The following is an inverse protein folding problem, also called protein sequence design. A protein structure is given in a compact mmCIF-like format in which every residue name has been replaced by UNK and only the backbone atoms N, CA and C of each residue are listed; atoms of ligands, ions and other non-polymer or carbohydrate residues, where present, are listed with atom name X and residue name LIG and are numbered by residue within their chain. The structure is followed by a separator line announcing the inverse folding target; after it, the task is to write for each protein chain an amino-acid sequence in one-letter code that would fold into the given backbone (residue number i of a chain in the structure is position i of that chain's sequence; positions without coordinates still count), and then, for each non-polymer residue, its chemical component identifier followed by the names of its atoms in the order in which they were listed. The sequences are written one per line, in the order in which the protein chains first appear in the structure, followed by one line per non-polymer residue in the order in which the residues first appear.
data_IF_153696668670
#
_entry.id   IF_153696668670
#
_cell.length_a   1.000
_cell.length_b   1.000
_cell.length_c   1.000
_cell.angle_alpha   90.00
_cell.angle_beta   90.00
_cell.angle_gamma   90.00
#
_symmetry.space_group_name_H-M   'P 1'
#
loop_
_entity.id
_entity.type
_entity.pdbx_description
1 polymer ?
#
# COMPACT_ATOMS: atom_id res chain seq x y z
N UNK A 1 -8.47 -39.47 0.56
CA UNK A 1 -8.36 -38.23 1.68
C UNK A 1 -7.30 -37.77 1.59
N UNK A 2 -6.76 -36.98 0.52
CA UNK A 2 -5.22 -36.52 0.53
C UNK A 2 -5.35 -35.09 1.56
N UNK A 3 -4.15 -35.51 2.51
CA UNK A 3 -3.74 -34.68 3.32
C UNK A 3 -2.99 -33.01 2.84
N UNK A 4 -3.86 -32.41 3.22
CA UNK A 4 -3.57 -30.80 3.10
C UNK A 4 -3.17 -30.31 4.07
N UNK A 5 -1.45 -30.22 3.78
CA UNK A 5 -0.41 -29.59 4.27
C UNK A 5 -1.18 -28.47 4.64
N UNK A 6 -1.69 -27.94 6.29
CA UNK A 6 -1.77 -26.55 6.66
C UNK A 6 -0.45 -25.91 7.03
N UNK A 7 0.10 -25.25 5.92
CA UNK A 7 1.36 -24.26 6.00
C UNK A 7 0.84 -22.75 6.89
N UNK A 8 0.11 -22.83 7.87
CA UNK A 8 -0.23 -21.25 9.35
C UNK A 8 0.38 -21.44 10.15
N UNK A 9 0.89 -20.02 10.00
CA UNK A 9 2.05 -19.51 11.07
C UNK A 9 0.52 -19.27 12.05
N UNK A 10 0.37 -19.56 13.19
CA UNK A 10 -0.46 -19.55 14.11
C UNK A 10 -0.79 -18.43 14.81
N UNK A 11 -0.03 -17.41 14.22
CA UNK A 11 -0.42 -15.99 15.08
C UNK A 11 -1.62 -14.91 14.51
N UNK A 12 -1.76 -15.42 13.57
CA UNK A 12 -3.01 -14.36 12.76
C UNK A 12 -3.92 -15.20 11.89
N UNK A 13 -4.34 -16.56 12.77
CA UNK A 13 -5.19 -17.53 12.15
C UNK A 13 -5.31 -17.96 11.20
N UNK A 14 -6.86 -18.95 10.62
CA UNK A 14 -6.59 -19.28 8.85
C UNK A 14 -6.77 -17.68 8.25
N UNK A 15 -6.78 -18.18 7.02
CA UNK A 15 -7.09 -17.45 5.67
C UNK A 15 -8.78 -17.59 5.47
N UNK A 16 -9.49 -16.44 5.25
CA UNK A 16 -10.67 -16.21 5.37
C UNK A 16 -11.48 -16.95 3.40
N UNK A 17 -10.26 -16.63 2.93
CA UNK A 17 -10.13 -17.07 1.68
C UNK A 17 -9.19 -17.60 0.95
N UNK A 18 -8.68 -18.92 0.80
CA UNK A 18 -7.84 -19.39 0.37
C UNK A 18 -7.57 -19.68 -1.33
N UNK A 19 -6.80 -19.08 -1.98
CA UNK A 19 -6.76 -19.01 -3.20
C UNK A 19 -5.98 -20.18 -3.82
N UNK A 20 -6.72 -21.12 -4.06
CA UNK A 20 -6.01 -22.38 -5.18
C UNK A 20 -5.43 -22.27 -5.80
N UNK A 21 -3.82 -23.07 -5.60
CA UNK A 21 -2.99 -22.72 -6.99
C UNK A 21 -2.91 -24.47 -7.72
N UNK A 22 -3.25 -24.63 -8.65
CA UNK A 22 -3.24 -25.63 -9.20
C UNK A 22 -1.58 -25.67 -10.09
N UNK A 23 -0.74 -27.11 -9.67
CA UNK A 23 0.43 -26.71 -10.52
C UNK A 23 0.67 -28.23 -10.90
N UNK A 24 1.53 -28.49 -11.84
CA UNK A 24 1.84 -29.53 -12.25
C UNK A 24 3.58 -30.24 -11.84
N UNK A 25 3.69 -30.90 -10.81
CA UNK A 25 4.98 -30.88 -10.13
C UNK A 25 6.05 -31.91 -11.62
N UNK A 26 7.00 -31.80 -11.56
CA UNK A 26 7.94 -32.32 -12.69
C UNK A 26 8.92 -32.56 -12.04
N UNK A 27 9.51 -33.51 -12.26
CA UNK A 27 11.01 -33.87 -11.64
C UNK A 27 12.03 -32.95 -12.67
N UNK A 28 12.85 -32.50 -11.85
CA UNK A 28 13.39 -31.13 -12.56
C UNK A 28 14.79 -31.75 -13.18
N UNK A 29 14.76 -33.07 -12.70
CA UNK A 29 16.42 -34.24 -13.52
C UNK A 29 15.63 -34.52 -14.83
N UNK A 30 14.36 -35.32 -14.42
CA UNK A 30 14.48 -36.13 -15.47
C UNK A 30 13.30 -35.27 -16.74
N UNK A 31 12.78 -33.58 -16.24
CA UNK A 31 11.40 -33.76 -17.41
C UNK A 31 10.16 -34.15 -17.07
N UNK A 32 9.86 -35.59 -16.63
CA UNK A 32 8.92 -36.04 -16.79
C UNK A 32 8.08 -35.64 -15.59
N UNK A 33 6.21 -35.46 -16.20
CA UNK A 33 5.52 -34.46 -15.46
C UNK A 33 5.08 -35.84 -13.63
N UNK A 34 5.40 -35.60 -12.74
CA UNK A 34 5.00 -36.68 -11.46
C UNK A 34 3.79 -36.36 -11.32
N UNK A 35 2.84 -35.64 -11.22
CA UNK A 35 1.46 -35.37 -11.28
C UNK A 35 0.96 -33.92 -11.52
N UNK A 36 -0.32 -33.89 -10.96
CA UNK A 36 -0.73 -32.52 -10.32
C UNK A 36 -0.78 -32.48 -8.74
N UNK A 37 -0.44 -31.26 -8.41
CA UNK A 37 -0.84 -30.84 -7.11
C UNK A 37 -1.72 -30.18 -6.70
N UNK A 38 -2.27 -29.72 -6.19
CA UNK A 38 -3.11 -28.68 -5.95
C UNK A 38 -2.54 -27.57 -4.38
N UNK A 39 -2.14 -26.83 -4.06
CA UNK A 39 -1.96 -25.50 -3.29
C UNK A 39 -2.58 -24.85 -2.74
N UNK A 40 -2.94 -24.78 -1.69
CA UNK A 40 -3.59 -23.23 -0.75
C UNK A 40 -2.67 -22.52 -0.78
N UNK A 41 -2.76 -21.14 -1.02
CA UNK A 41 -2.66 -19.84 -0.87
C UNK A 41 -3.20 -19.09 0.15
N UNK A 42 -3.26 -18.22 0.88
CA UNK A 42 -3.54 -16.97 1.49
C UNK A 42 -3.60 -15.96 0.76
N UNK A 43 -5.31 -15.64 0.46
CA UNK A 43 -5.39 -14.56 -0.48
C UNK A 43 -4.61 -13.25 -0.66
N UNK A 44 -3.92 -12.73 0.53
CA UNK A 44 -3.07 -11.52 0.25
C UNK A 44 -3.82 -10.46 0.67
N UNK A 45 -4.98 -10.35 0.72
CA UNK A 45 -6.08 -9.29 0.55
C UNK A 45 -5.85 -8.25 1.98
N UNK A 46 -5.76 -6.82 1.23
CA UNK A 46 -5.22 -6.21 2.30
C UNK A 46 -6.56 -5.87 3.26
N UNK A 47 -7.80 -5.25 3.17
CA UNK A 47 -8.89 -5.14 2.96
C UNK A 47 -9.61 -6.06 4.72
N UNK A 48 -9.52 -5.59 6.06
CA UNK A 48 -10.05 -6.63 6.25
C UNK A 48 -11.29 -7.08 6.47
N UNK A 49 -12.13 -6.24 5.85
CA UNK A 49 -13.35 -6.62 5.54
C UNK A 49 -13.97 -7.99 4.65
N UNK A 50 -12.54 -7.65 3.73
CA UNK A 50 -12.46 -9.05 2.80
C UNK A 50 -11.23 -10.56 4.20
N UNK A 51 -10.55 -10.00 4.39
CA UNK A 51 -9.97 -11.39 4.67
C UNK A 51 -9.20 -10.93 6.23
N UNK A 52 -9.57 -10.77 7.11
CA UNK A 52 -8.82 -10.20 8.85
C UNK A 52 -7.74 -10.33 9.24
N UNK A 53 -7.42 -11.87 8.62
CA UNK A 53 -6.08 -12.95 8.70
C UNK A 53 -5.13 -12.25 7.74
N UNK A 54 -5.15 -11.87 7.08
CA UNK A 54 -4.44 -11.79 5.17
C UNK A 54 -4.30 -9.99 5.84
N UNK A 55 -5.15 -9.40 6.18
CA UNK A 55 -4.81 -7.66 6.57
C UNK A 55 -4.20 -7.79 7.74
N UNK A 56 -4.36 -8.12 8.80
CA UNK A 56 -3.56 -8.08 9.69
C UNK A 56 -1.96 -8.99 9.45
N UNK A 57 -2.17 -9.77 8.68
CA UNK A 57 -0.76 -10.14 8.36
C UNK A 57 0.21 -9.32 7.86
N UNK A 58 -0.54 -8.42 6.79
CA UNK A 58 0.06 -7.39 6.29
C UNK A 58 0.51 -6.05 6.81
N UNK A 59 -0.29 -5.69 7.71
CA UNK A 59 -0.62 -4.53 8.49
C UNK A 59 1.00 -5.16 9.25
N UNK A 60 1.04 -6.14 10.07
CA UNK A 60 2.04 -6.50 11.03
C UNK A 60 3.86 -6.31 9.87
N UNK A 61 3.45 -6.64 8.60
CA UNK A 61 4.87 -6.59 7.79
C UNK A 61 5.07 -5.45 7.48
N UNK A 62 4.58 -4.51 7.18
CA UNK A 62 4.22 -3.30 6.78
C UNK A 62 5.05 -2.23 8.27
N UNK A 63 4.53 -2.59 9.79
CA UNK A 63 4.98 -1.95 10.64
C UNK A 63 6.22 -2.81 10.97
N UNK A 64 6.97 -3.40 10.19
CA UNK A 64 7.71 -4.21 10.43
C UNK A 64 9.06 -3.58 9.49
N UNK A 65 8.76 -3.08 8.90
CA UNK A 65 9.00 -2.75 7.49
C UNK A 65 9.61 -1.10 8.10
N UNK A 66 8.23 -0.76 8.20
CA UNK A 66 8.67 1.11 8.69
C UNK A 66 9.61 0.86 9.92
N UNK A 67 9.43 -0.25 10.73
CA UNK A 67 10.73 0.14 11.96
C UNK A 67 11.83 -0.42 11.60
N UNK A 68 11.97 -1.60 10.76
CA UNK A 68 13.66 -1.91 10.52
C UNK A 68 13.80 -0.69 9.86
N UNK A 69 13.55 0.61 8.79
CA UNK A 69 14.48 1.87 8.79
C UNK A 69 14.64 2.99 9.53
N UNK A 70 13.53 2.83 10.60
CA UNK A 70 13.85 4.05 11.19
C UNK A 70 14.72 3.77 12.44
N UNK A 71 15.50 2.88 12.46
CA UNK A 71 16.08 1.86 13.29
C UNK A 71 17.44 1.95 12.77
N UNK A 72 18.65 2.80 13.38
CA UNK A 72 20.18 2.25 12.85
C UNK A 72 20.60 0.95 13.33
N UNK A 73 21.17 0.09 12.31
CA UNK A 73 21.14 -1.39 12.49
C UNK A 73 22.20 -1.63 13.41
N UNK A 74 23.64 -0.74 13.61
CA UNK A 74 24.77 -0.85 14.47
C UNK A 74 24.05 -0.30 15.81
N UNK A 75 23.71 0.77 16.05
CA UNK A 75 23.14 1.24 17.30
C UNK A 75 22.04 0.85 17.85
N UNK A 76 20.59 0.17 17.28
CA UNK A 76 19.82 -0.11 17.78
C UNK A 76 18.39 1.45 18.26
N UNK A 77 19.21 2.31 17.39
CA UNK A 77 18.55 3.70 17.81
C UNK A 77 17.45 4.43 17.16
N UNK A 78 17.02 4.67 17.41
CA UNK A 78 16.33 5.44 16.12
C UNK A 78 16.99 6.91 15.57
N UNK A 79 16.53 6.75 14.34
CA UNK A 79 16.96 7.81 13.48
C UNK A 79 16.19 8.73 13.16
N UNK A 80 16.32 10.15 12.74
CA UNK A 80 15.77 11.14 12.26
C UNK A 80 14.88 10.93 11.08
N UNK A 81 13.99 11.36 10.87
CA UNK A 81 13.01 11.36 10.08
C UNK A 81 12.03 12.34 9.48
N UNK A 82 11.61 12.86 8.28
CA UNK A 82 10.36 13.83 8.05
C UNK A 82 9.31 13.00 7.68
N UNK A 83 8.40 13.32 7.91
CA UNK A 83 7.30 12.99 7.39
C UNK A 83 6.79 13.99 5.87
N UNK A 84 6.81 13.32 5.14
CA UNK A 84 6.37 14.12 3.59
C UNK A 84 4.82 14.04 3.43
N UNK A 85 4.23 14.61 2.94
CA UNK A 85 2.84 14.95 2.65
C UNK A 85 2.63 15.57 1.34
N UNK A 86 2.55 14.85 0.52
CA UNK A 86 2.29 15.30 -1.49
C UNK A 86 0.99 15.25 -1.64
N UNK A 87 0.09 16.35 -1.90
CA UNK A 87 -1.67 15.99 -1.79
C UNK A 87 -1.88 16.54 -3.33
N UNK A 88 -3.05 16.06 -4.13
CA UNK A 88 -3.79 16.30 -5.01
C UNK A 88 -4.14 17.68 -5.11
N UNK A 89 -3.84 18.13 -7.01
CA UNK A 89 -4.38 19.43 -6.65
C UNK A 89 -5.80 19.52 -6.16
N UNK A 90 -6.61 21.05 -5.98
CA UNK A 90 -8.02 21.15 -5.23
C UNK A 90 -8.43 21.14 -6.26
N UNK A 91 -10.07 21.80 -5.46
CA UNK A 91 -11.47 21.58 -6.52
C UNK A 91 -11.43 22.51 -7.54
N UNK A 92 -10.44 23.52 -7.36
CA UNK A 92 -10.59 24.17 -8.84
C UNK A 92 -10.10 23.47 -10.03
N UNK A 93 -9.23 22.08 -9.96
CA UNK A 93 -8.73 21.09 -10.99
C UNK A 93 -10.24 20.36 -11.02
N UNK A 94 -10.78 19.71 -10.13
CA UNK A 94 -11.20 18.16 -10.19
C UNK A 94 -12.82 18.21 -9.75
N UNK A 95 -13.21 19.57 -9.01
CA UNK A 95 -14.81 20.16 -9.03
C UNK A 95 -14.82 19.93 -7.31
N UNK A 96 -15.82 20.75 -6.90
CA UNK A 96 -15.87 20.78 -5.38
C UNK A 96 -16.19 20.03 -4.70
N UNK A 97 -15.90 20.22 -3.06
CA UNK A 97 -16.22 18.28 -2.29
C UNK A 97 -16.54 18.88 -1.18
N UNK A 98 -17.52 18.05 -0.23
CA UNK A 98 -17.83 18.50 0.97
C UNK A 98 -16.94 18.94 1.80
N UNK A 99 -16.27 20.30 2.61
CA UNK A 99 -15.55 20.00 3.24
C UNK A 99 -16.27 20.89 4.79
N UNK A 100 -15.11 20.26 5.94
CA UNK A 100 -15.85 21.05 7.19
C UNK A 100 -14.78 22.28 7.55
N UNK A 101 -14.97 23.87 6.99
CA UNK A 101 -14.41 24.52 7.06
C UNK A 101 -14.50 25.93 8.32
N UNK A 102 -13.47 25.50 9.21
CA UNK A 102 -13.44 26.08 10.67
C UNK A 102 -13.40 27.85 10.49
N UNK A 103 -14.24 28.75 10.74
CA UNK A 103 -13.66 30.22 11.50
C UNK A 103 -12.44 29.51 12.46
N UNK A 104 -11.62 30.97 12.39
CA UNK A 104 -10.61 31.32 13.48
C UNK A 104 -9.92 29.57 13.55
N UNK A 105 -9.47 28.55 12.55
CA UNK A 105 -8.52 28.14 12.64
C UNK A 105 -8.95 26.67 13.54
N UNK A 106 -8.30 25.39 13.66
CA UNK A 106 -8.98 24.17 14.54
C UNK A 106 -10.17 24.41 15.68
N UNK A 107 -10.14 25.41 16.43
CA UNK A 107 -10.97 25.38 17.57
C UNK A 107 -11.77 26.40 17.49
N UNK A 108 -11.70 27.27 16.13
CA UNK A 108 -13.32 27.76 15.75
C UNK A 108 -14.19 27.24 15.39
N UNK A 109 -15.43 28.08 14.78
CA UNK A 109 -16.94 27.57 15.06
C UNK A 109 -16.94 26.74 13.28
N UNK A 110 -17.67 25.58 13.12
CA UNK A 110 -17.96 25.31 11.89
C UNK A 110 -18.77 25.71 11.04
N UNK A 111 -18.16 26.20 10.05
CA UNK A 111 -19.36 27.29 9.04
C UNK A 111 -19.97 26.11 8.03
N UNK A 112 -21.18 26.97 7.68
CA UNK A 112 -21.74 25.71 6.40
C UNK A 112 -21.27 25.62 5.26
N UNK A 113 -21.29 24.57 4.78
CA UNK A 113 -20.52 23.78 3.71
C UNK A 113 -21.20 24.56 2.51
N UNK A 114 -20.84 24.19 1.33
CA UNK A 114 -21.11 24.78 0.03
C UNK A 114 -22.97 24.17 0.17
N UNK A 115 -23.01 23.11 0.36
CA UNK A 115 -24.28 22.25 0.05
C UNK A 115 -25.26 23.05 1.30
N UNK A 116 -24.99 23.72 2.15
CA UNK A 116 -26.11 24.59 2.84
C UNK A 116 -26.06 23.27 4.40
N UNK A 117 -25.24 22.92 4.43
CA UNK A 117 -25.79 21.79 5.63
C UNK A 117 -24.30 22.54 6.26
N UNK A 118 -23.98 21.88 7.66
CA UNK A 118 -22.85 22.10 8.76
C UNK A 118 -22.39 20.32 9.16
N UNK A 119 -21.42 19.99 8.20
CA UNK A 119 -20.84 18.86 8.85
C UNK A 119 -20.09 18.72 10.07
N UNK A 120 -20.36 17.36 10.77
CA UNK A 120 -19.69 17.03 12.11
C UNK A 120 -18.50 16.54 11.55
N UNK A 121 -17.61 16.08 12.64
CA UNK A 121 -16.56 15.34 12.49
C UNK A 121 -16.92 13.81 11.82
N UNK A 122 -16.50 13.22 11.36
CA UNK A 122 -17.03 11.68 10.87
C UNK A 122 -18.11 11.89 9.86
N UNK A 123 -18.51 12.83 9.67
CA UNK A 123 -19.55 12.66 8.58
C UNK A 123 -19.39 12.13 6.87
N UNK A 124 -20.05 11.45 6.93
CA UNK A 124 -19.74 10.69 5.25
C UNK A 124 -19.35 11.18 4.18
N UNK A 125 -20.78 12.42 4.12
CA UNK A 125 -20.19 13.12 2.96
C UNK A 125 -18.85 13.67 2.99
N UNK A 126 -17.84 13.97 3.91
CA UNK A 126 -17.12 14.79 4.15
C UNK A 126 -15.99 14.18 3.38
N UNK A 127 -15.50 15.41 2.41
CA UNK A 127 -14.45 15.08 0.74
C UNK A 127 -15.04 14.18 -0.41
N UNK A 128 -16.44 13.58 0.15
CA UNK A 128 -16.87 13.65 -1.43
C UNK A 128 -17.47 14.55 -2.33
N UNK A 129 -17.96 14.90 -3.32
CA UNK A 129 -17.75 15.60 -4.20
C UNK A 129 -19.37 16.19 -4.02
N UNK A 130 -19.32 17.45 -4.11
CA UNK A 130 -20.70 18.24 -3.87
C UNK A 130 -21.84 17.85 -4.69
N UNK A 131 -21.18 17.46 -6.24
CA UNK A 131 -22.21 17.01 -6.99
C UNK A 131 -21.38 16.47 -8.00
N UNK A 132 -21.78 14.92 -8.25
CA UNK A 132 -20.76 13.92 -8.53
C UNK A 132 -21.18 13.92 -10.55
N UNK A 133 -22.34 14.55 -11.10
CA UNK A 133 -22.38 14.88 -11.88
C UNK A 133 -21.30 15.70 -12.74
N UNK A 134 -21.17 17.01 -11.80
CA UNK A 134 -20.35 17.76 -12.16
C UNK A 134 -18.40 17.75 -11.80
N UNK A 135 -18.55 16.75 -10.89
CA UNK A 135 -17.22 15.99 -10.74
C UNK A 135 -16.38 15.84 -11.57
N UNK A 136 -15.00 15.75 -12.21
CA UNK A 136 -14.16 15.95 -13.44
C UNK A 136 -13.42 14.27 -12.88
N UNK A 137 -14.07 13.33 -13.11
CA UNK A 137 -13.48 12.04 -13.08
C UNK A 137 -12.75 11.98 -14.32
N UNK A 138 -12.74 12.46 -15.19
CA UNK A 138 -12.08 12.31 -16.36
C UNK A 138 -10.52 12.71 -16.15
N UNK A 139 -10.06 13.88 -15.60
CA UNK A 139 -9.11 14.49 -15.09
C UNK A 139 -9.14 13.72 -13.75
N UNK A 140 -9.66 12.93 -12.89
CA UNK A 140 -9.32 12.45 -11.64
C UNK A 140 -8.32 10.89 -12.15
N UNK A 141 -8.80 10.40 -12.85
CA UNK A 141 -8.16 8.87 -13.10
C UNK A 141 -7.07 9.42 -13.79
N UNK A 142 -6.63 9.86 -14.78
CA UNK A 142 -5.50 10.45 -15.52
C UNK A 142 -4.65 11.11 -14.26
N UNK A 143 -5.03 11.47 -13.16
CA UNK A 143 -3.91 12.14 -12.15
C UNK A 143 -3.65 11.00 -11.40
N UNK A 144 -4.06 10.48 -11.25
CA UNK A 144 -4.27 9.26 -9.98
C UNK A 144 -3.25 8.33 -10.72
N UNK A 145 -3.21 8.18 -12.23
CA UNK A 145 -2.01 7.38 -12.70
C UNK A 145 -0.76 7.70 -13.22
N UNK A 146 -1.04 9.12 -12.80
CA UNK A 146 0.48 9.78 -12.78
C UNK A 146 0.98 10.05 -11.29
N UNK A 147 0.06 9.53 -10.30
CA UNK A 147 0.66 10.21 -8.93
C UNK A 147 1.99 9.70 -8.85
N UNK A 148 2.18 7.89 -9.36
CA UNK A 148 3.81 7.45 -9.03
C UNK A 148 4.92 8.09 -9.49
N UNK A 149 4.34 8.53 -10.77
CA UNK A 149 5.69 9.26 -11.76
C UNK A 149 6.23 10.87 -11.15
N UNK A 150 5.00 11.38 -10.08
CA UNK A 150 5.16 12.30 -9.83
C UNK A 150 5.74 12.06 -8.10
N UNK A 151 5.59 11.62 -7.26
CA UNK A 151 6.08 11.00 -6.20
C UNK A 151 7.83 10.70 -6.76
N UNK A 152 7.93 9.79 -7.73
CA UNK A 152 9.48 9.38 -8.18
C UNK A 152 10.07 11.00 -8.55
N UNK A 153 9.76 12.05 -9.45
CA UNK A 153 10.51 13.06 -9.45
C UNK A 153 10.11 13.79 -8.35
N UNK A 154 9.52 13.75 -7.49
CA UNK A 154 9.53 14.77 -5.84
C UNK A 154 11.12 14.24 -5.77
N UNK A 155 11.09 12.85 -4.97
CA UNK A 155 12.07 12.56 -4.56
C UNK A 155 13.26 12.36 -5.03
N UNK A 156 13.43 12.33 -6.54
CA UNK A 156 15.05 12.58 -7.43
C UNK A 156 15.33 13.99 -7.08
N UNK A 157 14.50 15.27 -6.81
CA UNK A 157 14.50 16.22 -6.86
C UNK A 157 14.81 16.80 -5.67
N UNK A 158 14.20 16.36 -4.86
CA UNK A 158 14.62 16.61 -3.16
C UNK A 158 15.93 16.34 -2.99
N UNK A 159 16.45 14.66 -3.46
CA UNK A 159 17.40 14.20 -3.50
C UNK A 159 18.80 15.18 -3.66
N UNK A 160 18.59 15.74 -5.44
CA UNK A 160 19.34 16.80 -5.46
C UNK A 160 19.33 17.71 -5.11
N UNK A 161 18.61 18.53 -4.43
CA UNK A 161 18.73 19.50 -3.47
C UNK A 161 19.28 19.48 -2.14
N UNK A 162 19.13 18.32 -1.51
CA UNK A 162 19.44 17.83 -0.62
C UNK A 162 21.15 17.32 -0.16
N UNK A 163 21.52 17.04 -1.52
CA UNK A 163 22.62 16.76 -2.01
C UNK A 163 22.67 14.89 -1.64
N UNK A 164 21.77 14.69 -1.29
CA UNK A 164 22.32 12.73 -0.71
C UNK A 164 20.79 12.24 -1.52
N UNK A 165 21.50 10.61 -1.68
CA UNK A 165 20.15 9.57 -1.98
C UNK A 165 19.28 9.10 -0.41
N UNK A 166 17.94 10.04 -0.82
CA UNK A 166 16.82 9.92 0.52
C UNK A 166 16.52 8.45 0.41
N UNK A 167 16.46 7.87 1.73
CA UNK A 167 15.94 6.64 2.12
C UNK A 167 13.97 7.17 2.52
N UNK A 168 13.80 6.32 1.53
CA UNK A 168 11.89 6.82 1.47
C UNK A 168 11.08 5.56 1.64
N UNK A 169 10.07 6.10 2.40
CA UNK A 169 9.00 4.54 2.52
C UNK A 169 7.80 5.64 2.81
N UNK A 170 6.55 5.37 1.24
CA UNK A 170 5.93 6.16 0.98
C UNK A 170 4.71 5.17 0.83
N UNK A 171 3.54 6.08 0.75
CA UNK A 171 2.18 4.95 0.85
C UNK A 171 1.57 6.00 -0.09
N UNK A 172 0.63 5.72 -1.02
CA UNK A 172 -0.66 6.10 -2.25
C UNK A 172 -1.93 5.90 -1.48
N UNK A 173 -2.30 7.08 -0.75
CA UNK A 173 -3.69 7.11 0.05
C UNK A 173 -4.48 7.73 -0.75
N UNK A 174 -5.99 6.96 -1.07
CA UNK A 174 -6.69 7.78 -1.83
C UNK A 174 -8.07 8.47 -0.55
N UNK A 175 -7.96 10.03 -0.69
CA UNK A 175 -8.73 10.43 -0.09
C UNK A 175 -10.14 10.67 -0.66
N UNK A 176 -11.27 11.16 0.30
CA UNK A 176 -12.68 10.49 0.08
C UNK A 176 -12.88 11.18 -1.02
N UNK A 177 -12.46 12.05 -1.77
CA UNK A 177 -12.70 12.60 -3.33
C UNK A 177 -11.98 11.84 -4.51
N UNK A 178 -11.87 10.58 -3.99
CA UNK A 178 -10.83 9.57 -4.83
C UNK A 178 -9.33 9.91 -5.77
N UNK A 179 -8.76 10.92 -4.95
CA UNK A 179 -7.74 11.54 -5.78
C UNK A 179 -6.36 10.87 -4.73
N UNK A 180 -5.37 10.66 -5.34
CA UNK A 180 -4.37 9.72 -4.61
C UNK A 180 -3.45 10.92 -4.02
N UNK A 181 -3.23 11.04 -2.69
CA UNK A 181 -2.09 11.46 -1.80
C UNK A 181 -1.01 10.78 -1.11
N UNK A 182 0.40 11.47 -1.54
CA UNK A 182 1.58 10.53 -0.80
C UNK A 182 1.98 10.91 0.30
N UNK A 183 1.71 9.81 1.52
CA UNK A 183 2.56 9.91 2.54
C UNK A 183 4.02 8.87 3.07
N UNK A 184 4.74 9.95 3.24
CA UNK A 184 5.85 9.06 3.08
C UNK A 184 6.94 9.72 4.45
N UNK A 185 7.89 8.77 4.73
CA UNK A 185 8.93 9.27 5.89
C UNK A 185 9.96 8.58 4.84
N UNK A 186 10.60 10.09 5.19
CA UNK A 186 12.19 10.32 4.59
C UNK A 186 12.98 10.06 6.10
N UNK A 187 14.35 9.38 5.66
CA UNK A 187 15.29 9.43 6.94
C UNK A 187 16.25 10.58 7.11
N UNK A 188 16.15 11.31 7.41
CA UNK A 188 16.98 12.86 7.55
C UNK A 188 16.19 13.71 7.80
N UNK A 189 16.31 15.07 7.26
CA UNK A 189 15.75 16.27 7.33
C UNK A 189 15.44 16.91 6.27
N UNK A 190 14.03 17.00 6.15
CA UNK A 190 13.38 17.30 4.58
C UNK A 190 12.69 18.98 5.20
N UNK A 191 13.28 20.29 4.89
CA UNK A 191 12.58 21.75 5.36
C UNK A 191 11.32 21.83 4.34
N UNK A 192 10.82 22.33 5.28
CA UNK A 192 9.09 22.71 4.83
C UNK A 192 9.71 23.76 3.38
N UNK A 193 10.73 24.36 3.16
CA UNK A 193 11.51 25.13 2.42
C UNK A 193 12.23 24.51 1.08
N UNK A 194 12.90 23.07 1.61
CA UNK A 194 13.26 22.16 0.20
C UNK A 194 11.50 21.35 -0.18
N UNK A 195 10.98 21.37 0.15
CA UNK A 195 9.69 20.70 -0.22
C UNK A 195 8.98 21.97 -1.13
N UNK A 196 8.62 23.08 -0.56
CA UNK A 196 7.79 24.09 -1.06
C UNK A 196 9.17 24.57 -2.83
N UNK A 197 10.43 24.36 -2.48
CA UNK A 197 11.38 24.65 -3.65
C UNK A 197 10.94 23.87 -4.76
N UNK A 198 10.54 22.23 -4.28
CA UNK A 198 10.28 21.36 -5.58
C UNK A 198 9.03 21.05 -6.26
N UNK A 199 7.93 21.53 -5.06
CA UNK A 199 6.77 21.37 -5.31
C UNK A 199 6.29 22.54 -6.36
N UNK A 200 6.66 23.66 -5.74
CA UNK A 200 6.17 25.15 -6.81
C UNK A 200 7.58 25.67 -7.65
N UNK A 201 8.43 24.83 -7.64
CA UNK A 201 10.13 25.50 -8.54
C UNK A 201 10.39 26.89 -7.49
N UNK A 202 11.55 27.03 -8.08
CA UNK A 202 12.43 28.69 -7.25
C UNK A 202 13.60 27.98 -7.44
N UNK A 203 14.60 29.53 -6.59
CA UNK A 203 16.05 29.32 -6.82
C UNK A 203 16.43 28.84 -5.49
N UNK A 204 17.27 27.87 -5.55
CA UNK A 204 18.09 26.64 -4.08
C UNK A 204 18.34 28.68 -3.60
N UNK A 205 18.66 28.76 -2.37
CA UNK A 205 19.12 29.52 -1.65
C UNK A 205 20.25 29.31 -1.31
N UNK A 206 21.40 28.25 -1.18
CA UNK A 206 22.55 27.98 -1.45
C UNK A 206 23.53 28.66 -2.50
N UNK A 207 22.54 27.57 -3.59
CA UNK A 207 23.39 27.38 -4.66
C UNK A 207 22.87 28.17 -5.81
N UNK A 208 22.03 28.84 -5.65
CA UNK A 208 21.64 30.21 -7.03
C UNK A 208 20.86 28.79 -8.15
N UNK A 209 20.74 27.81 -7.70
CA UNK A 209 20.20 26.83 -9.15
C UNK A 209 18.79 27.31 -9.35
N UNK A 210 18.35 26.97 -10.16
CA UNK A 210 16.94 27.55 -10.72
C UNK A 210 16.56 25.96 -10.78
N UNK A 211 15.88 25.72 -9.67
CA UNK A 211 14.74 24.54 -9.46
C UNK A 211 13.32 24.34 -10.53
N UNK A 212 12.99 23.64 -10.90
CA UNK A 212 11.60 23.87 -12.02
C UNK A 212 10.50 23.43 -10.93
N UNK A 213 9.83 22.98 -10.92
CA UNK A 213 8.58 22.24 -10.40
C UNK A 213 8.29 20.85 -10.67
N UNK A 214 7.76 20.17 -9.67
CA UNK A 214 7.80 19.10 -9.98
C UNK A 214 6.45 18.82 -10.82
N UNK A 215 6.66 18.16 -12.33
CA UNK A 215 5.62 17.80 -13.20
C UNK A 215 5.80 16.67 -13.92
N UNK A 216 4.73 16.24 -14.42
CA UNK A 216 4.34 14.93 -15.51
C UNK A 216 3.42 15.04 -16.18
N UNK A 217 3.54 15.45 -17.59
CA UNK A 217 2.85 15.41 -18.32
C UNK A 217 2.10 16.73 -17.93
N UNK A 218 0.64 16.85 -17.56
CA UNK A 218 0.13 18.27 -17.40
C UNK A 218 0.16 18.22 -15.69
N UNK A 219 0.35 17.01 -15.19
CA UNK A 219 0.47 17.23 -13.41
C UNK A 219 0.97 17.74 -12.60
N UNK A 220 0.53 18.06 -11.77
CA UNK A 220 1.62 18.75 -10.65
C UNK A 220 0.85 18.21 -9.19
N UNK A 221 1.75 18.91 -8.00
CA UNK A 221 1.01 18.45 -6.85
C UNK A 221 0.48 19.66 -6.57
N UNK A 222 -0.61 19.80 -5.70
CA UNK A 222 -1.41 20.83 -5.01
C UNK A 222 -0.49 21.36 -4.18
N UNK A 223 -1.02 23.03 -3.80
CA UNK A 223 -0.81 23.74 -2.84
C UNK A 223 -0.12 23.24 -1.55
N UNK A 224 -1.00 22.23 -0.92
CA UNK A 224 -0.74 22.20 0.71
C UNK A 224 0.07 20.45 0.95
N UNK A 225 0.76 20.82 0.15
CA UNK A 225 1.56 19.53 1.00
C UNK A 225 2.99 19.86 2.03
N UNK A 226 3.26 18.99 3.03
CA UNK A 226 3.47 19.29 4.09
C UNK A 226 4.94 18.62 4.71
N UNK A 227 6.32 18.89 4.80
CA UNK A 227 7.43 18.07 5.38
C UNK A 227 7.48 18.37 6.84
N UNK A 228 7.19 17.70 7.47
CA UNK A 228 7.71 17.66 9.08
C UNK A 228 8.12 16.75 10.02
N UNK A 229 9.09 17.24 10.70
CA UNK A 229 9.91 16.23 11.67
C UNK A 229 9.54 15.36 12.50
N UNK A 230 9.94 13.99 12.55
CA UNK A 230 9.19 13.33 13.33
C UNK A 230 10.09 13.13 14.56
N UNK A 231 9.39 13.55 15.83
CA UNK A 231 10.04 13.99 16.74
C UNK A 231 9.78 12.40 17.50
N UNK A 232 11.40 12.13 17.84
CA UNK A 232 11.79 10.67 18.45
C UNK A 232 11.81 10.56 19.77
N UNK A 233 11.62 11.31 20.65
CA UNK A 233 11.85 11.51 22.09
C UNK A 233 10.92 10.84 22.90
N UNK A 234 9.47 10.18 22.79
CA UNK A 234 9.19 9.84 23.82
C UNK A 234 8.49 8.45 22.83
N UNK A 235 8.79 7.00 23.58
CA UNK A 235 8.01 6.04 23.38
C UNK A 235 6.73 6.12 23.02
N UNK A 236 6.32 6.87 23.48
CA UNK A 236 4.54 7.23 23.32
C UNK A 236 4.02 7.73 22.03
N UNK A 237 4.87 8.80 21.59
CA UNK A 237 4.60 9.73 20.55
C UNK A 237 5.49 9.61 19.32
N UNK A 238 6.60 8.54 19.03
CA UNK A 238 7.38 7.43 18.54
C UNK A 238 6.38 6.48 18.06
N UNK A 239 4.83 5.86 19.03
CA UNK A 239 3.86 5.68 18.46
C UNK A 239 2.88 6.42 17.81
N UNK A 240 2.35 7.45 17.66
CA UNK A 240 1.45 8.05 17.27
C UNK A 240 1.96 8.82 15.54
N UNK A 241 3.47 8.78 15.63
CA UNK A 241 4.04 9.24 14.07
C UNK A 241 4.41 7.86 13.75
N UNK A 242 4.76 6.82 13.75
CA UNK A 242 4.96 5.47 13.30
C UNK A 242 3.52 5.28 13.07
N UNK A 243 2.43 5.61 13.52
CA UNK A 243 1.35 4.60 13.13
C UNK A 243 0.84 5.80 12.41
N UNK A 244 1.22 6.99 11.66
CA UNK A 244 0.15 7.45 10.60
C UNK A 244 1.20 6.75 9.32
N UNK A 245 2.07 6.80 9.07
CA UNK A 245 2.15 5.72 7.80
C UNK A 245 2.11 4.55 8.02
N UNK A 246 1.83 4.06 8.81
CA UNK A 246 1.81 2.62 9.41
C UNK A 246 0.30 2.34 9.42
N UNK A 247 -0.39 3.54 9.31
CA UNK A 247 -1.84 3.39 9.48
C UNK A 247 -2.55 4.18 7.70
N UNK A 248 -1.90 4.74 7.41
CA UNK A 248 -2.23 4.87 5.72
C UNK A 248 -1.87 3.79 5.28
N UNK A 249 -0.74 2.73 5.41
CA UNK A 249 -0.11 1.35 4.50
C UNK A 249 -1.36 0.31 4.62
N UNK A 250 -1.48 0.16 6.28
CA UNK A 250 -3.35 -0.30 6.27
C UNK A 250 -4.23 0.49 5.98
N UNK A 251 -4.63 1.59 5.70
CA UNK A 251 -5.89 2.26 5.02
C UNK A 251 -6.46 2.00 3.44
N UNK A 252 -4.60 2.43 3.23
CA UNK A 252 -4.81 2.83 1.89
C UNK A 252 -4.80 1.02 0.92
N UNK A 253 -5.29 0.39 1.81
CA UNK A 253 -5.92 -1.27 1.33
C UNK A 253 -6.98 -1.10 0.62
N UNK A 254 -7.99 0.81 1.05
CA UNK A 254 -9.09 1.01 0.48
C UNK A 254 -10.37 0.62 1.32
N UNK A 255 -9.90 0.66 2.93
CA UNK A 255 -11.51 0.84 3.54
C UNK A 255 -12.06 1.94 3.44
N UNK A 256 -11.59 2.69 3.22
CA UNK A 256 -11.74 4.52 3.33
C UNK A 256 -12.43 5.15 1.92
N UNK A 257 -12.10 4.25 0.90
CA UNK A 257 -12.66 4.15 -0.39
C UNK A 257 -14.24 4.72 -0.46
N UNK A 258 -14.81 5.84 -0.73
CA UNK A 258 -16.35 5.47 -1.45
C UNK A 258 -16.82 4.36 -1.84
N UNK A 259 -18.06 4.14 -1.78
CA UNK A 259 -18.71 2.94 -2.13
C UNK A 259 -19.83 3.75 -2.87
N UNK A 260 -20.66 2.93 -4.25
CA UNK A 260 -21.64 3.50 -4.32
C UNK A 260 -21.51 4.16 -6.26
N UNK A 261 -22.08 5.13 -6.58
CA UNK A 261 -22.57 5.26 -7.61
C UNK A 261 -21.04 6.76 -8.11
N UNK A 262 -20.15 7.30 -7.20
CA UNK A 262 -18.86 7.95 -7.14
C UNK A 262 -18.09 6.66 -7.70
N UNK A 263 -17.94 5.58 -6.76
CA UNK A 263 -16.61 4.63 -7.22
C UNK A 263 -17.12 4.26 -8.41
N UNK A 264 -17.91 4.00 -8.51
CA UNK A 264 -18.47 3.25 -10.48
C UNK A 264 -17.82 4.30 -11.23
N UNK A 265 -18.40 5.30 -10.87
CA UNK A 265 -17.85 6.42 -12.09
C UNK A 265 -15.98 6.56 -12.30
N UNK A 266 -15.42 6.41 -10.70
CA UNK A 266 -13.69 6.71 -10.59
C UNK A 266 -13.25 5.19 -11.61
N UNK A 267 -14.07 4.25 -11.29
CA UNK A 267 -13.80 2.88 -11.57
C UNK A 267 -13.96 2.72 -13.41
N UNK A 268 -14.64 3.87 -14.10
CA UNK A 268 -15.01 3.72 -15.41
C UNK A 268 -14.40 4.38 -16.22
N UNK A 269 -13.89 5.87 -15.43
CA UNK A 269 -12.89 6.57 -15.82
C UNK A 269 -11.25 6.19 -15.62
N UNK A 270 -11.16 5.59 -14.64
CA UNK A 270 -10.04 4.68 -14.30
C UNK A 270 -9.61 3.87 -15.77
N UNK A 271 -10.48 2.65 -16.14
CA UNK A 271 -10.64 2.12 -17.11
C UNK A 271 -10.33 2.68 -18.64
N UNK A 272 -11.32 3.54 -18.69
CA UNK A 272 -11.02 4.33 -20.38
C UNK A 272 -9.89 5.36 -20.19
N UNK A 273 -9.27 5.79 -19.27
CA UNK A 273 -8.17 6.59 -19.24
C UNK A 273 -7.16 5.42 -19.82
N UNK A 274 -7.21 4.49 -19.41
CA UNK A 274 -6.03 3.20 -19.56
C UNK A 274 -5.80 2.81 -21.25
N UNK A 275 -4.91 3.20 -21.80
CA UNK A 275 -4.26 2.56 -22.49
C UNK A 275 -3.51 0.98 -22.40
N UNK A 276 -3.57 0.43 -23.00
CA UNK A 276 -2.63 -1.08 -23.04
C UNK A 276 -2.02 -1.20 -24.69
N UNK A 277 -0.81 -1.57 -24.70
CA UNK A 277 -0.18 -1.77 -25.66
C UNK A 277 -0.15 -3.27 -26.04
N UNK A 278 -1.15 -3.79 -25.54
CA UNK A 278 -0.92 -5.56 -25.88
C UNK A 278 -1.13 -5.99 -27.45
N UNK A 279 -0.39 -7.05 -27.82
CA UNK A 279 0.12 -7.17 -29.05
C UNK A 279 -1.09 -8.23 -29.44
N UNK A 280 -2.01 -8.76 -28.27
CA UNK A 280 -2.28 -9.66 -28.45
C UNK A 280 -4.25 -9.91 -28.14
N UNK A 281 -4.70 -10.38 -28.75
CA UNK A 281 -6.69 -10.14 -28.45
C UNK A 281 -7.16 -9.94 -27.31
N UNK A 282 -6.00 -10.63 -25.98
CA UNK A 282 -7.00 -10.77 -24.88
C UNK A 282 -7.24 -10.11 -23.88
N UNK A 283 -7.76 -8.81 -24.63
CA UNK A 283 -8.30 -7.56 -23.90
C UNK A 283 -9.48 -6.75 -24.39
N UNK A 284 -10.44 -6.16 -23.86
CA UNK A 284 -11.64 -5.93 -24.57
C UNK A 284 -11.66 -4.56 -24.91
N UNK A 285 -10.91 -4.00 -23.84
CA UNK A 285 -10.41 -2.69 -24.42
C UNK A 285 -9.00 -1.92 -24.98
N UNK A 286 -8.14 -3.22 -25.68
CA UNK A 286 -7.00 -3.08 -26.25
C UNK A 286 -7.06 -2.40 -27.30
N UNK A 287 -6.19 -0.91 -27.69
CA UNK A 287 -6.47 -0.21 -29.15
C UNK A 287 -4.97 -0.84 -29.66
N UNK A 288 -4.85 -1.37 -30.88
CA UNK A 288 -3.57 -2.33 -31.68
C UNK A 288 -3.33 -0.85 -32.66
N UNK A 289 -2.44 -0.09 -32.20
CA UNK A 289 -1.87 0.86 -32.82
C UNK A 289 -0.27 0.51 -33.52
N UNK A 290 -0.84 0.72 -34.93
CA UNK A 290 0.08 0.33 -36.02
C UNK A 290 0.19 1.26 -36.78
N UNK A 291 1.85 2.04 -36.75
CA UNK A 291 2.14 2.92 -38.27
C UNK A 291 2.31 1.84 -39.24
N UNK A 292 1.68 2.03 -40.27
CA UNK A 292 2.38 1.52 -41.52
C UNK A 292 2.22 3.05 -42.67
N UNK A 293 3.25 2.50 -43.69
CA UNK A 293 3.62 3.44 -44.56
C UNK A 293 2.31 3.16 -45.91
N UNK A 294 1.43 4.74 -46.42
CA UNK A 294 0.95 4.45 -47.30
C UNK A 294 1.51 4.38 -48.40
N UNK A 295 0.81 4.21 -49.56
CA UNK A 295 1.12 4.22 -51.04
C UNK A 295 2.06 4.98 -51.51
N UNK A 296 1.67 6.18 -51.10
CA UNK A 296 2.07 7.44 -51.18
C UNK A 296 3.47 7.62 -50.50
N UNK A 297 4.09 6.61 -49.32
CA UNK A 297 5.08 6.94 -48.55
C UNK A 297 4.76 7.49 -47.11
N UNK A 298 3.47 8.18 -46.97
CA UNK A 298 3.49 8.74 -45.54
C UNK A 298 3.08 7.65 -44.94
N UNK A 299 3.55 8.00 -43.57
CA UNK A 299 2.91 6.86 -42.36
C UNK A 299 2.03 7.17 -42.12
N UNK A 300 0.75 6.76 -41.92
CA UNK A 300 -0.45 6.25 -41.50
C UNK A 300 -0.44 5.38 -40.83
N UNK A 301 -1.47 5.89 -39.26
CA UNK A 301 -1.39 5.54 -38.02
C UNK A 301 -3.03 4.43 -38.46
N UNK A 302 -2.54 3.15 -38.13
CA UNK A 302 -4.26 2.25 -38.59
C UNK A 302 -4.25 1.99 -37.03
N UNK A 303 -5.88 1.74 -36.64
CA UNK A 303 -5.95 1.30 -35.36
C UNK A 303 -6.98 0.16 -35.66
N UNK A 304 -6.36 -1.10 -35.56
CA UNK A 304 -7.03 -2.11 -35.71
C UNK A 304 -7.64 -2.71 -34.55
N UNK A 305 -8.58 -2.96 -33.96
CA UNK A 305 -9.51 -3.55 -33.47
C UNK A 305 -9.68 -5.24 -33.46
N UNK A 306 -9.23 -6.01 -33.26
CA UNK A 306 -9.31 -7.68 -33.16
C UNK A 306 -10.70 -8.02 -32.34
N UNK A 307 -11.63 -8.31 -32.70
CA UNK A 307 -12.73 -9.18 -32.20
C UNK A 307 -12.27 -8.90 -30.39
N UNK A 308 -12.50 -8.08 -29.64
CA UNK A 308 -12.78 -7.89 -28.20
C UNK A 308 -12.85 -9.33 -27.14
N UNK A 309 -11.78 -9.64 -26.64
CA UNK A 309 -12.09 -10.39 -25.54
C UNK A 309 -13.00 -10.54 -24.47
N UNK A 310 -13.73 -10.96 -23.89
CA UNK A 310 -14.96 -10.45 -23.20
C UNK A 310 -14.82 -9.86 -22.03
N UNK A 311 -13.14 -9.85 -21.72
CA UNK A 311 -12.07 -9.86 -20.11
C UNK A 311 -11.82 -8.97 -20.18
N UNK A 312 -11.63 -7.73 -19.14
CA UNK A 312 -10.08 -6.71 -19.26
C UNK A 312 -9.08 -7.60 -18.79
N UNK A 313 -7.78 -7.04 -19.33
CA UNK A 313 -6.35 -7.29 -19.28
C UNK A 313 -6.04 -6.79 -17.70
N UNK A 314 -5.22 -7.94 -17.24
CA UNK A 314 -4.88 -7.21 -15.83
C UNK A 314 -4.58 -5.88 -15.63
N UNK A 315 -4.19 -4.94 -16.71
CA UNK A 315 -3.87 -3.61 -16.55
C UNK A 315 -4.95 -2.91 -16.54
N UNK A 316 -6.17 -3.06 -17.32
CA UNK A 316 -7.52 -2.59 -17.55
C UNK A 316 -7.99 -2.81 -15.90
N UNK A 317 -8.09 -3.67 -15.30
CA UNK A 317 -8.68 -4.77 -14.04
C UNK A 317 -7.81 -3.64 -13.21
N UNK A 318 -6.37 -3.60 -12.93
CA UNK A 318 -5.88 -2.39 -12.29
C UNK A 318 -6.40 -0.95 -12.36
N UNK A 319 -6.52 -0.55 -13.44
CA UNK A 319 -6.95 1.00 -14.03
C UNK A 319 -7.99 1.00 -13.35
N UNK A 320 -8.91 -0.20 -13.56
CA UNK A 320 -10.20 0.29 -12.96
C UNK A 320 -10.41 0.13 -11.10
N UNK A 321 -10.02 -0.74 -10.89
CA UNK A 321 -9.79 -0.96 -9.56
C UNK A 321 -9.02 -0.03 -8.39
N UNK A 322 -7.67 0.67 -9.37
CA UNK A 322 -7.04 1.64 -8.91
C UNK A 322 -7.65 2.90 -9.09
N UNK A 323 -8.50 3.64 -9.39
CA UNK A 323 -9.35 4.90 -9.99
C UNK A 323 -8.54 5.61 -11.10
N UNK A 324 -7.52 4.42 -11.54
CA UNK A 324 -6.42 5.10 -12.97
C UNK A 324 -5.16 4.74 -11.99
N UNK A 325 -4.87 4.66 -10.94
CA UNK A 325 -3.19 4.34 -10.38
C UNK A 325 -3.09 2.54 -10.21
N UNK A 326 -2.03 2.57 -11.33
CA UNK A 326 -1.38 1.17 -11.39
C UNK A 326 -0.30 0.83 -10.36
N UNK A 327 0.22 1.57 -9.67
CA UNK A 327 1.50 1.29 -9.05
C UNK A 327 1.05 0.45 -7.90
N UNK A 328 2.64 -0.15 -6.69
CA UNK A 328 1.95 -0.61 -5.78
C UNK A 328 1.89 0.78 -4.23
N UNK A 329 0.40 0.66 -3.57
CA UNK A 329 -0.14 1.42 -2.87
C UNK A 329 1.00 1.88 -1.14
N UNK A 330 2.33 0.89 -1.70
CA UNK A 330 3.06 1.07 -0.27
C UNK A 330 4.44 0.70 -1.15
N UNK A 331 5.16 1.33 -0.93
CA UNK A 331 6.71 0.80 -1.32
C UNK A 331 7.47 1.74 -0.33
N UNK A 332 8.89 1.12 -0.38
CA UNK A 332 10.03 1.31 0.54
C UNK A 332 11.42 1.86 -0.59
N UNK A 333 11.91 2.24 -0.36
CA UNK A 333 13.40 1.92 -1.25
C UNK A 333 14.26 0.72 -0.64
N UNK A 334 14.90 0.75 -1.62
CA UNK A 334 15.65 -0.22 -1.62
C UNK A 334 16.74 -0.22 -0.05
N UNK A 335 17.43 0.62 0.02
CA UNK A 335 18.41 1.16 1.17
C UNK A 335 17.25 1.58 2.32
N UNK A 336 15.85 1.04 2.16
CA UNK A 336 15.55 1.35 3.39
C UNK A 336 15.65 0.95 4.64
N UNK A 337 15.82 -0.54 4.75
CA UNK A 337 16.12 -1.47 5.59
C UNK A 337 15.77 -2.70 6.22
N UNK A 338 14.97 -3.41 5.10
CA UNK A 338 14.20 -4.38 4.83
C UNK A 338 13.45 -4.37 3.42
N UNK A 339 12.84 -5.95 3.06
CA UNK A 339 12.15 -5.85 2.20
C UNK A 339 10.39 -6.51 2.50
N UNK A 340 9.33 -6.25 1.74
CA UNK A 340 8.38 -7.46 1.85
C UNK A 340 8.56 -8.96 1.74
N UNK A 341 9.74 -8.63 0.92
CA UNK A 341 10.59 -10.36 0.31
C UNK A 341 11.33 -11.02 1.40
N UNK A 342 12.12 -10.46 1.90
CA UNK A 342 12.81 -10.16 3.36
C UNK A 342 11.75 -10.92 4.77
N UNK A 343 10.44 -10.10 4.70
CA UNK A 343 9.96 -10.50 5.64
C UNK A 343 8.97 -11.72 5.96
N UNK A 344 8.29 -12.14 4.25
CA UNK A 344 8.06 -13.20 4.12
C UNK A 344 9.00 -14.39 4.35
N UNK A 345 10.10 -14.24 3.85
CA UNK A 345 10.90 -15.44 4.09
C UNK A 345 11.78 -15.51 5.68
N UNK A 346 11.89 -14.64 6.26
CA UNK A 346 12.13 -14.59 7.67
C UNK A 346 10.59 -15.58 8.53
N UNK A 347 9.62 -15.28 7.89
CA UNK A 347 8.25 -15.74 8.58
C UNK A 347 8.80 -17.05 8.09
N UNK A 348 8.92 -17.76 7.20
CA UNK A 348 8.56 -19.07 6.67
C UNK A 348 9.71 -19.97 6.75
N UNK A 349 11.47 -19.69 7.38
CA UNK A 349 11.90 -20.19 7.98
C UNK A 349 11.38 -19.83 9.59
N UNK A 350 10.95 -19.27 10.08
CA UNK A 350 10.77 -19.39 11.36
C UNK A 350 9.59 -20.63 11.60
N UNK A 351 8.68 -20.48 10.43
CA UNK A 351 8.26 -21.30 10.45
C UNK A 351 8.02 -22.78 10.59
N UNK A 352 9.10 -23.04 9.67
CA UNK A 352 9.63 -24.53 9.15
C UNK A 352 10.63 -24.71 10.18
N UNK A 353 11.37 -23.96 10.99
CA UNK A 353 12.08 -24.49 12.02
C UNK A 353 11.30 -24.73 13.55
N UNK A 354 9.89 -24.12 13.64
CA UNK A 354 9.05 -24.79 14.47
C UNK A 354 8.02 -26.01 14.32
N UNK A 355 8.38 -26.19 12.88
CA UNK A 355 7.77 -27.50 12.32
C UNK A 355 8.51 -28.70 12.60
N UNK A 356 9.85 -28.49 12.37
CA UNK A 356 11.35 -29.39 13.07
C UNK A 356 11.08 -30.03 13.98
N UNK A 357 11.45 -28.73 14.81
CA UNK A 357 10.84 -29.29 16.38
C UNK A 357 9.77 -29.71 17.33
N UNK A 358 8.75 -29.61 16.88
CA UNK A 358 7.53 -30.07 17.01
C UNK A 358 7.31 -31.39 16.39
N UNK A 359 8.26 -32.20 15.20
CA UNK A 359 8.22 -33.24 14.52
C UNK A 359 9.29 -34.01 15.62
N UNK A 360 10.18 -33.98 16.59
CA UNK A 360 11.13 -34.54 17.29
C UNK A 360 10.12 -35.16 18.53
N UNK A 361 10.35 -36.45 18.48
CA UNK A 361 9.49 -36.81 19.42
C UNK A 361 10.79 -36.92 20.39
N UNK A 362 10.72 -36.38 22.03
CA UNK A 362 11.68 -36.42 22.94
C UNK A 362 11.82 -38.16 23.01
N UNK A 363 12.98 -38.62 22.96
CA UNK A 363 13.55 -40.18 23.15
C UNK A 363 13.76 -40.29 24.29
N UNK A 364 12.73 -40.57 25.24
CA UNK A 364 13.50 -40.83 26.67
C UNK A 364 14.33 -42.52 26.10
N UNK A 365 15.25 -41.99 26.33
CA UNK A 365 16.36 -42.93 26.48
C UNK A 365 16.79 -43.27 27.74
N UNK A 366 16.46 -44.60 28.82
CA UNK A 366 16.37 -44.77 29.51
C UNK A 366 17.07 -44.78 30.45
N UNK A 367 17.00 -45.20 32.06
CA UNK A 367 17.36 -45.72 33.01
C UNK A 367 16.34 -46.02 34.10
N UNK A 368 16.86 -47.41 34.63
CA UNK A 368 15.65 -48.60 35.08
C UNK A 368 15.43 -48.27 36.30
N UNK A 369 13.94 -49.29 36.42
CA UNK A 369 13.11 -49.11 37.33
C UNK A 369 14.23 -49.21 38.44
N UNK A 370 14.06 -49.30 39.34
CA UNK A 370 14.61 -49.74 41.01
C UNK A 370 12.89 -49.81 41.74
N UNK A 371 12.84 -50.88 42.32
CA UNK A 371 11.63 -51.43 42.84
C UNK A 371 11.52 -50.77 44.07
N UNK A 372 9.83 -50.99 45.02
CA UNK A 372 9.26 -49.87 46.16
C UNK A 372 9.95 -50.68 47.48
N UNK A 373 9.51 -50.46 48.44
CA UNK A 373 8.49 -50.44 49.25
C UNK A 373 7.35 -49.67 49.66
N UNK A 374 6.19 -50.24 49.53
CA UNK A 374 4.68 -49.80 50.38
C UNK A 374 4.55 -49.14 51.72
N UNK A 375 4.29 -48.20 51.78
CA UNK A 375 3.48 -47.84 53.22
C UNK A 375 2.00 -47.03 52.68
N UNK A 376 1.12 -47.92 53.12
CA UNK A 376 -0.46 -47.40 53.39
C UNK A 376 -0.09 -46.40 54.74
N UNK A 377 -0.94 -45.20 54.94
CA UNK A 377 -2.71 -45.18 55.19
C UNK A 377 -3.53 -44.02 55.58
N UNK A 378 -4.42 -43.94 55.41
CA UNK A 378 -5.42 -43.00 56.11
C UNK A 378 -5.84 -41.70 55.75
N UNK A 379 -6.82 -41.25 55.57
CA UNK A 379 -7.19 -39.76 55.02
C UNK A 379 -7.71 -39.02 56.33
N UNK A 380 -7.35 -37.76 55.81
CA UNK A 380 -8.35 -36.78 56.19
C UNK A 380 -8.59 -35.14 56.16
N UNK A 381 -9.70 -34.82 55.74
CA UNK A 381 -9.95 -33.67 54.73
C UNK A 381 -10.26 -31.91 55.61
N UNK A 382 -9.89 -31.19 55.03
CA UNK A 382 -9.94 -29.74 54.80
C UNK A 382 -10.15 -28.60 56.31
N UNK A 383 -10.28 -27.87 56.54
CA UNK A 383 -10.54 -26.62 55.03
C UNK A 383 -10.20 -25.33 55.37
N UNK A 384 -10.44 -24.22 54.56
CA UNK A 384 -10.23 -22.90 54.12
C UNK A 384 -9.58 -22.02 54.67
N UNK A 385 -8.95 -21.22 54.25
CA UNK A 385 -9.59 -19.67 53.79
C UNK A 385 -8.48 -18.48 55.03
N UNK A 386 -7.74 -17.73 54.03
CA UNK A 386 -7.56 -17.04 53.14
C UNK A 386 -7.17 -16.82 51.74
#
# INVERSE_FOLDING_TARGET
MTATEHLYSSTHGPCARPVQLAGTEVDASAGEVLGRRTVERRCGSRLASQCPSCSALYAADARALIRAGLTDPDTGRPLAATSVTLTAPGANVFGQVHSQRRSGGKRGKVRTCRCGRRHRDGDPLLGLPLDEATYRHDLAAPYNAAAGRLAAVTWQKLGCVLGERLRVAQVMEYRARGLVHVHALVIGTVSQADQDLVVSGGTHPRTGQRIAPVRHGRWNWGPRCHARPVRTGHTDRLGANRSKVTAYAVKAAGEDRPSGGFAEKMARAGAAGCRCPHPRPDCCDGERTSILTAADGNPVTVVWQSRPSQVPCRRHELARRGWGYRGHVFAASRNWGTTFGELRAKRAAWAAGRQAGASTPRSCSGSPCSTAPTAQEQAQPGPLIP
#
